data_IF_487823098928
#
_entry.id   IF_487823098928
#
_cell.length_a   1.000
_cell.length_b   1.000
_cell.length_c   1.000
_cell.angle_alpha   90.00
_cell.angle_beta   90.00
_cell.angle_gamma   90.00
#
_symmetry.space_group_name_H-M   'P 1'
#
loop_
_entity.id
_entity.type
_entity.pdbx_description
1 polymer ?
#
# COMPACT_ATOMS: atom_id res chain seq x y z
N UNK A 1 0.69 20.02 14.79
CA UNK A 1 0.20 21.35 15.35
C UNK A 1 -0.24 22.33 15.27
N UNK A 2 0.10 22.91 13.82
CA UNK A 2 -1.13 23.90 13.61
C UNK A 2 -2.22 23.84 13.70
N UNK A 3 -3.12 22.66 13.24
CA UNK A 3 -4.12 22.48 13.51
C UNK A 3 -4.74 23.00 15.05
N UNK A 4 -3.93 22.09 15.61
CA UNK A 4 -4.35 21.87 17.18
C UNK A 4 -3.80 23.06 17.90
N UNK A 5 -2.83 23.46 18.14
CA UNK A 5 -2.00 24.28 18.51
C UNK A 5 -1.73 25.50 17.76
N UNK A 6 -2.56 26.23 16.87
CA UNK A 6 -1.58 27.56 16.09
C UNK A 6 -0.08 28.22 16.86
N UNK A 7 0.54 28.41 15.74
CA UNK A 7 2.26 29.37 16.50
C UNK A 7 2.51 28.22 17.22
N UNK A 8 2.27 26.99 18.19
CA UNK A 8 2.78 26.42 19.58
C UNK A 8 4.32 25.71 18.62
N UNK A 9 4.37 25.78 17.11
CA UNK A 9 5.82 24.91 16.84
C UNK A 9 6.49 25.71 15.89
N UNK A 10 6.16 27.45 15.57
CA UNK A 10 6.17 27.87 14.78
C UNK A 10 5.73 27.54 13.53
N UNK A 11 5.77 28.52 12.43
CA UNK A 11 5.73 28.15 11.00
C UNK A 11 6.47 26.97 10.43
N UNK A 12 5.83 26.66 9.35
CA UNK A 12 6.55 25.73 8.51
C UNK A 12 8.47 25.85 8.41
N UNK A 13 8.60 27.06 8.58
CA UNK A 13 10.06 27.66 8.19
C UNK A 13 10.93 27.08 9.04
N UNK A 14 10.23 28.03 10.06
CA UNK A 14 10.65 28.13 11.74
C UNK A 14 10.57 26.74 12.43
N UNK A 15 9.65 25.97 12.18
CA UNK A 15 9.73 24.61 12.57
C UNK A 15 11.02 23.35 11.59
N UNK A 16 11.25 23.71 10.62
CA UNK A 16 12.21 23.12 10.00
C UNK A 16 13.82 23.29 9.87
N UNK A 17 13.46 24.53 10.59
CA UNK A 17 15.02 25.12 10.98
C UNK A 17 15.43 24.77 12.41
N UNK A 18 14.79 25.14 13.12
CA UNK A 18 14.35 24.55 14.85
C UNK A 18 14.54 23.65 15.39
N UNK A 19 14.10 22.33 14.54
CA UNK A 19 13.14 21.10 15.31
C UNK A 19 13.97 19.95 13.71
N UNK A 20 13.68 20.51 12.36
CA UNK A 20 13.58 19.32 11.57
C UNK A 20 14.71 18.85 11.19
N UNK A 21 15.69 19.82 10.59
CA UNK A 21 17.15 20.23 10.36
C UNK A 21 18.19 19.57 11.26
N UNK A 22 18.20 20.36 12.42
CA UNK A 22 18.93 20.01 13.57
C UNK A 22 18.62 18.38 14.08
N UNK A 23 17.53 17.75 13.85
CA UNK A 23 17.07 16.57 14.25
C UNK A 23 17.16 15.75 13.27
N UNK A 24 17.07 15.89 11.85
CA UNK A 24 17.04 14.21 10.77
C UNK A 24 18.25 14.42 9.86
N UNK A 25 19.11 15.73 10.29
CA UNK A 25 20.48 15.65 9.34
C UNK A 25 21.47 15.88 10.61
N UNK A 26 21.51 16.63 11.67
CA UNK A 26 22.59 16.75 12.46
C UNK A 26 22.49 15.67 13.57
N UNK A 27 21.55 14.55 13.93
CA UNK A 27 21.27 13.85 15.34
C UNK A 27 21.20 14.50 16.12
N UNK A 28 20.78 15.39 16.30
CA UNK A 28 20.48 16.59 17.53
C UNK A 28 19.78 16.17 18.59
N UNK A 29 20.14 15.62 19.64
CA UNK A 29 19.26 14.63 20.73
C UNK A 29 18.71 15.93 21.60
N UNK A 30 19.28 16.79 21.99
CA UNK A 30 18.67 18.00 22.57
C UNK A 30 17.55 18.92 21.96
N UNK A 31 17.57 19.15 20.45
CA UNK A 31 16.37 19.50 19.94
C UNK A 31 15.30 18.21 19.83
N UNK A 32 15.55 16.88 19.76
CA UNK A 32 14.78 15.65 19.67
C UNK A 32 13.79 15.90 21.20
N UNK A 33 14.97 15.91 22.14
CA UNK A 33 14.23 15.66 23.69
C UNK A 33 13.36 16.99 24.05
N UNK A 34 13.72 18.29 24.02
CA UNK A 34 13.16 19.08 23.63
C UNK A 34 11.84 19.40 22.98
N UNK A 35 11.83 19.27 21.85
CA UNK A 35 10.73 18.70 20.65
C UNK A 35 9.23 17.52 21.62
N UNK A 36 10.41 16.66 22.12
CA UNK A 36 9.18 16.26 22.45
C UNK A 36 8.87 15.83 24.00
N UNK A 37 9.30 16.74 25.04
CA UNK A 37 8.81 17.43 26.05
C UNK A 37 7.64 18.82 25.52
N UNK A 38 7.71 19.28 24.70
CA UNK A 38 6.81 19.99 24.21
C UNK A 38 5.73 19.45 23.27
N UNK A 39 5.38 18.17 23.31
CA UNK A 39 4.51 17.83 22.48
C UNK A 39 3.86 16.94 23.10
N UNK A 40 4.43 15.79 24.29
CA UNK A 40 4.38 15.33 25.30
C UNK A 40 2.76 15.15 26.22
N UNK A 41 2.51 16.90 26.88
CA UNK A 41 1.42 17.17 27.57
C UNK A 41 0.13 16.49 26.57
N UNK A 42 0.13 17.21 25.31
CA UNK A 42 -1.01 16.89 24.20
C UNK A 42 -0.69 15.59 23.19
N UNK A 43 -0.29 14.62 23.52
CA UNK A 43 0.27 13.34 22.97
C UNK A 43 0.26 12.40 23.86
N UNK A 44 -1.37 11.84 23.95
CA UNK A 44 -0.76 10.14 24.38
C UNK A 44 -0.81 8.91 23.58
N UNK A 45 0.46 8.39 23.84
CA UNK A 45 0.88 7.31 22.91
C UNK A 45 1.06 6.36 23.48
N UNK A 46 0.30 4.76 23.41
CA UNK A 46 0.55 3.48 24.46
C UNK A 46 1.15 2.53 23.13
N UNK A 47 1.97 1.86 23.29
CA UNK A 47 2.06 0.77 22.12
C UNK A 47 1.21 -0.07 22.68
N UNK A 48 1.23 -1.51 21.57
CA UNK A 48 0.34 -2.91 22.06
C UNK A 48 1.23 -3.57 23.44
N UNK A 49 2.59 -3.53 23.16
CA UNK A 49 3.11 -3.75 24.68
C UNK A 49 2.58 -3.64 25.33
N UNK A 50 2.49 -2.07 25.83
CA UNK A 50 2.15 -1.54 26.97
C UNK A 50 0.80 -2.04 27.25
N UNK A 51 -0.34 -2.10 26.89
CA UNK A 51 -1.77 -2.69 27.25
C UNK A 51 -2.75 -3.87 26.94
N UNK A 52 -1.84 -4.70 25.89
CA UNK A 52 -2.70 -5.96 25.85
C UNK A 52 -0.68 -6.67 25.40
N UNK A 53 -0.62 -7.43 27.11
CA UNK A 53 0.32 -8.21 27.04
C UNK A 53 -0.04 -9.69 26.68
N UNK A 54 -1.31 -10.33 26.46
CA UNK A 54 -1.29 -11.66 26.08
C UNK A 54 -1.38 -11.87 25.08
N UNK A 55 -1.53 -10.52 24.13
CA UNK A 55 -1.47 -10.69 22.12
C UNK A 55 0.04 -11.75 21.86
N UNK A 56 -0.58 -12.43 21.03
CA UNK A 56 1.27 -13.17 20.39
C UNK A 56 1.59 -11.91 19.24
N UNK A 57 2.75 -12.07 19.27
CA UNK A 57 3.36 -11.02 18.42
C UNK A 57 3.41 -11.31 17.38
N UNK A 58 3.38 -10.28 16.50
CA UNK A 58 3.28 -10.07 14.56
C UNK A 58 4.37 -10.70 14.23
N UNK A 59 3.95 -12.08 13.62
CA UNK A 59 5.13 -12.33 12.89
C UNK A 59 4.65 -11.61 11.39
N UNK A 60 6.17 -11.00 10.54
CA UNK A 60 5.72 -10.18 9.32
C UNK A 60 6.82 -11.42 8.06
N UNK A 61 6.01 -12.02 7.25
CA UNK A 61 6.93 -12.62 6.82
C UNK A 61 6.93 -11.76 5.13
N UNK A 62 7.80 -12.02 4.41
CA UNK A 62 7.80 -11.22 3.05
C UNK A 62 7.92 -12.71 1.81
N UNK A 63 6.83 -13.06 1.65
CA UNK A 63 6.69 -14.01 0.42
C UNK A 63 7.37 -13.26 -1.16
N UNK A 64 8.27 -13.95 -1.50
CA UNK A 64 9.14 -13.42 -2.96
C UNK A 64 8.27 -14.04 -4.09
N UNK A 65 7.54 -13.18 -4.37
CA UNK A 65 7.29 -14.14 -5.99
C UNK A 65 7.84 -13.55 -7.30
N UNK A 66 8.21 -14.54 -8.06
CA UNK A 66 8.75 -14.23 -9.36
C UNK A 66 8.00 -13.37 -10.29
N UNK A 67 8.39 -12.41 -11.20
CA UNK A 67 7.65 -11.55 -12.51
C UNK A 67 7.88 -13.48 -13.46
N UNK A 68 6.66 -13.87 -14.25
CA UNK A 68 6.11 -15.12 -15.07
C UNK A 68 7.15 -14.12 -16.22
N UNK A 69 7.28 -14.85 -17.56
CA UNK A 69 8.10 -14.24 -18.43
C UNK A 69 7.15 -13.27 -19.26
N UNK A 70 6.00 -12.99 -19.31
CA UNK A 70 5.16 -11.97 -19.96
C UNK A 70 5.24 -11.23 -19.18
N UNK A 71 5.38 -11.49 -17.90
CA UNK A 71 5.02 -10.04 -16.93
C UNK A 71 6.31 -8.83 -16.71
N UNK A 72 7.77 -9.92 -16.82
CA UNK A 72 9.14 -9.75 -17.16
C UNK A 72 9.57 -8.77 -18.90
N UNK A 73 8.77 -9.52 -19.35
CA UNK A 73 8.95 -8.99 -20.87
C UNK A 73 8.43 -7.39 -20.82
N UNK A 74 6.64 -7.45 -20.51
CA UNK A 74 6.14 -5.94 -20.30
C UNK A 74 6.67 -5.37 -19.54
N UNK A 75 7.03 -6.04 -18.51
CA UNK A 75 7.93 -5.35 -17.06
C UNK A 75 9.25 -4.56 -17.92
N UNK A 76 9.89 -5.06 -18.41
CA UNK A 76 11.44 -4.25 -19.29
C UNK A 76 10.87 -3.18 -20.62
N UNK A 77 9.76 -3.75 -21.49
CA UNK A 77 9.00 -2.56 -22.15
C UNK A 77 8.48 -1.46 -21.80
N UNK A 78 8.04 -1.39 -20.55
CA UNK A 78 7.28 -0.21 -20.13
C UNK A 78 8.47 0.42 -19.34
N UNK A 79 9.33 0.03 -18.57
CA UNK A 79 10.41 0.30 -17.66
C UNK A 79 11.49 1.22 -19.04
N UNK A 80 11.94 0.57 -19.82
CA UNK A 80 12.66 1.50 -21.24
C UNK A 80 11.90 2.50 -21.55
N UNK A 81 10.30 2.40 -21.76
CA UNK A 81 9.36 3.25 -22.61
C UNK A 81 8.96 4.67 -21.20
N UNK A 82 9.26 4.23 -20.50
CA UNK A 82 8.77 5.77 -18.69
C UNK A 82 10.66 6.08 -18.58
N UNK A 83 11.64 5.21 -18.97
CA UNK A 83 12.92 6.36 -18.48
C UNK A 83 13.20 6.94 -19.67
N UNK A 84 12.90 6.82 -20.80
CA UNK A 84 13.19 7.78 -21.51
C UNK A 84 12.22 8.93 -21.55
N UNK A 85 10.64 8.64 -21.47
CA UNK A 85 9.76 9.76 -20.98
C UNK A 85 9.99 10.38 -19.91
N UNK A 86 10.40 9.80 -18.66
CA UNK A 86 11.12 10.31 -17.36
C UNK A 86 12.26 11.28 -17.92
N UNK A 87 13.29 10.92 -18.47
CA UNK A 87 14.53 11.57 -18.97
C UNK A 87 14.31 12.89 -19.93
N UNK A 88 13.34 12.68 -20.51
CA UNK A 88 12.96 13.61 -21.20
C UNK A 88 12.17 14.97 -20.59
N UNK A 89 11.28 14.69 -19.85
CA UNK A 89 10.75 15.65 -18.88
C UNK A 89 11.68 16.11 -18.34
N UNK A 90 12.38 15.78 -17.83
CA UNK A 90 13.44 16.25 -16.40
C UNK A 90 14.46 17.16 -17.09
N UNK A 91 15.17 16.95 -18.33
CA UNK A 91 15.70 17.39 -19.22
C UNK A 91 15.12 19.11 -19.77
N UNK A 92 13.39 19.03 -19.92
CA UNK A 92 12.59 19.80 -20.60
C UNK A 92 12.45 21.10 -19.08
N UNK A 93 12.33 20.13 -18.01
CA UNK A 93 11.02 20.96 -17.25
C UNK A 93 12.23 21.36 -15.56
N UNK A 94 12.99 20.28 -15.52
CA UNK A 94 13.44 20.22 -14.67
C UNK A 94 12.94 19.46 -12.95
N UNK A 95 13.46 18.11 -12.44
CA UNK A 95 13.24 17.24 -11.82
C UNK A 95 11.91 17.72 -10.70
N UNK A 96 12.08 18.90 -9.97
CA UNK A 96 10.97 19.33 -9.47
C UNK A 96 9.67 19.51 -9.80
N UNK A 97 9.51 19.92 -11.25
CA UNK A 97 8.34 20.23 -11.75
C UNK A 97 7.99 18.78 -12.87
N UNK A 98 8.88 18.09 -12.71
CA UNK A 98 8.51 16.25 -13.82
C UNK A 98 8.24 15.48 -12.52
N UNK A 99 7.61 15.64 -11.62
CA UNK A 99 7.06 14.66 -9.92
C UNK A 99 6.22 13.97 -10.71
N UNK A 100 4.83 14.14 -11.38
CA UNK A 100 3.81 13.86 -12.17
C UNK A 100 4.05 12.84 -13.22
N UNK A 101 5.24 12.89 -13.63
CA UNK A 101 5.52 11.83 -14.72
C UNK A 101 6.34 10.99 -14.19
N UNK A 102 7.35 11.10 -13.29
CA UNK A 102 7.96 10.08 -12.69
C UNK A 102 6.70 9.15 -11.62
N UNK A 103 6.29 9.60 -11.00
CA UNK A 103 4.79 8.97 -10.65
C UNK A 103 3.96 8.24 -11.05
N UNK A 104 4.06 8.54 -12.26
CA UNK A 104 3.22 7.57 -13.50
C UNK A 104 4.14 6.96 -13.73
N UNK A 105 5.60 6.52 -14.12
CA UNK A 105 5.79 5.83 -14.39
C UNK A 105 5.85 4.64 -13.19
N UNK A 106 6.41 5.44 -11.96
CA UNK A 106 6.50 4.31 -11.27
C UNK A 106 5.24 3.56 -10.37
N UNK A 107 4.28 4.15 -10.86
CA UNK A 107 3.28 3.55 -11.07
C UNK A 107 2.55 2.65 -12.09
N UNK A 108 2.91 2.45 -13.07
CA UNK A 108 3.18 1.66 -14.22
C UNK A 108 3.79 0.27 -14.10
N UNK A 109 4.84 0.57 -13.67
CA UNK A 109 5.71 -0.32 -13.32
C UNK A 109 5.10 -0.91 -12.66
N UNK A 110 4.74 -0.40 -11.07
CA UNK A 110 3.87 -1.32 -9.76
C UNK A 110 2.66 -1.87 -10.24
N UNK A 111 1.94 -1.54 -10.97
CA UNK A 111 0.95 -2.39 -11.77
C UNK A 111 1.32 -3.92 -12.85
N UNK A 112 2.30 -3.24 -13.70
CA UNK A 112 2.69 -4.54 -14.22
C UNK A 112 2.90 -5.41 -13.25
N UNK A 113 4.00 -5.25 -12.00
CA UNK A 113 4.32 -6.56 -10.67
C UNK A 113 2.56 -7.27 -10.05
N UNK A 114 1.76 -6.56 -10.51
CA UNK A 114 0.52 -6.84 -9.62
C UNK A 114 0.22 -7.96 -10.86
N UNK A 115 -0.06 -7.38 -11.80
CA UNK A 115 -1.56 -8.05 -13.04
C UNK A 115 -0.96 -7.13 -14.25
N UNK A 116 -1.11 -7.86 -15.29
CA UNK A 116 -1.15 -7.24 -16.99
C UNK A 116 -2.14 -6.41 -16.94
N UNK A 117 -3.38 -7.06 -16.59
CA UNK A 117 -4.71 -6.48 -16.84
C UNK A 117 -4.88 -5.40 -16.38
N UNK A 118 -3.97 -4.35 -15.14
CA UNK A 118 -3.84 -3.23 -14.13
C UNK A 118 -3.55 -2.04 -15.17
N UNK A 119 -2.76 -2.74 -16.30
CA UNK A 119 -1.99 -1.46 -17.03
C UNK A 119 -2.71 -1.23 -18.41
N UNK A 120 -3.27 -0.25 -18.35
CA UNK A 120 -4.53 0.55 -19.47
C UNK A 120 -3.91 0.53 -21.01
N UNK A 121 -2.81 1.30 -20.78
CA UNK A 121 -2.26 1.39 -21.98
C UNK A 121 -1.61 -0.16 -22.65
N UNK A 122 -1.83 -1.15 -22.33
CA UNK A 122 -1.32 -2.16 -23.10
C UNK A 122 -2.48 -2.71 -23.46
N UNK A 123 -3.30 -2.73 -24.17
CA UNK A 123 -3.63 -3.60 -24.99
C UNK A 123 -3.90 -4.89 -24.54
N UNK A 124 -4.46 -6.00 -24.04
CA UNK A 124 -4.26 -7.25 -24.11
C UNK A 124 -4.19 -8.07 -25.47
N UNK A 125 -2.74 -8.22 -25.19
CA UNK A 125 -2.20 -9.38 -26.21
C UNK A 125 -2.59 -10.51 -26.10
N UNK A 126 -2.64 -11.10 -24.71
CA UNK A 126 -2.80 -12.49 -24.18
C UNK A 126 -3.78 -12.06 -22.67
N UNK A 127 -4.84 -13.02 -23.68
CA UNK A 127 -5.98 -12.83 -22.81
C UNK A 127 -5.32 -14.28 -21.28
N UNK A 128 -4.75 -15.13 -21.56
CA UNK A 128 -4.08 -16.02 -21.25
C UNK A 128 -3.20 -15.66 -19.52
N UNK A 129 -3.65 -16.12 -18.78
CA UNK A 129 -3.21 -16.88 -17.23
C UNK A 129 -1.58 -16.50 -17.27
N UNK A 130 -1.65 -15.00 -17.35
CA UNK A 130 -0.28 -14.32 -16.45
C UNK A 130 -0.67 -13.67 -14.93
N UNK A 131 -0.48 -15.32 -13.92
CA UNK A 131 -0.79 -14.94 -12.87
C UNK A 131 -0.05 -15.04 -12.09
N UNK A 132 1.36 -14.63 -12.12
CA UNK A 132 2.89 -14.38 -11.02
C UNK A 132 2.44 -14.47 -9.62
N UNK A 133 1.44 -12.95 -9.25
CA UNK A 133 1.56 -12.65 -8.22
C UNK A 133 0.07 -13.27 -7.77
N UNK A 134 -0.83 -12.93 -8.63
CA UNK A 134 -2.57 -13.39 -8.74
C UNK A 134 -2.62 -14.91 -8.28
N UNK A 135 -1.82 -15.35 -8.55
CA UNK A 135 -1.73 -17.25 -8.79
C UNK A 135 -0.97 -17.52 -7.32
N UNK A 136 -0.26 -16.97 -7.20
CA UNK A 136 0.77 -17.38 -5.69
C UNK A 136 0.05 -17.04 -4.15
N UNK A 137 -0.97 -15.74 -4.75
CA UNK A 137 -1.95 -15.30 -4.03
C UNK A 137 -3.09 -16.68 -3.93
N UNK A 138 -3.67 -16.70 -4.89
CA UNK A 138 -4.54 -17.66 -5.08
C UNK A 138 -4.01 -19.30 -4.44
N UNK A 139 -2.70 -19.64 -4.39
CA UNK A 139 -2.12 -20.60 -4.03
C UNK A 139 -2.15 -20.92 -2.35
N UNK A 140 -1.67 -19.87 -2.51
CA UNK A 140 -1.59 -19.51 -0.47
C UNK A 140 -3.09 -19.46 0.24
N UNK A 141 -4.15 -18.48 -0.77
CA UNK A 141 -5.52 -18.63 -0.09
C UNK A 141 -6.47 -20.01 -0.15
N UNK A 142 -5.91 -20.81 -0.74
CA UNK A 142 -6.53 -22.12 -0.90
C UNK A 142 -6.32 -22.68 0.43
N UNK A 143 -4.79 -22.81 0.39
CA UNK A 143 -4.11 -23.44 2.09
C UNK A 143 -4.68 -23.05 3.01
N UNK A 144 -4.24 -21.65 3.16
CA UNK A 144 -5.05 -20.87 4.60
C UNK A 144 -6.17 -21.00 4.62
N UNK A 145 -7.59 -21.27 3.75
CA UNK A 145 -8.86 -21.13 3.44
C UNK A 145 -8.97 -23.10 4.13
N UNK A 146 -8.53 -24.17 3.71
CA UNK A 146 -8.66 -25.16 4.01
C UNK A 146 -8.54 -25.23 5.68
N UNK A 147 -7.00 -24.46 5.89
CA UNK A 147 -7.06 -24.70 7.35
C UNK A 147 -8.08 -23.78 8.16
N UNK A 148 -9.37 -23.58 7.93
CA UNK A 148 -9.81 -22.24 8.52
C UNK A 148 -9.80 -21.05 8.86
N UNK A 149 -8.83 -20.60 8.31
CA UNK A 149 -8.05 -19.64 8.66
C UNK A 149 -8.86 -18.28 8.37
N UNK A 150 -9.24 -17.19 8.93
CA UNK A 150 -9.77 -15.77 8.75
C UNK A 150 -8.61 -14.87 8.07
N UNK A 151 -9.08 -14.59 7.30
CA UNK A 151 -7.80 -13.79 6.10
C UNK A 151 -8.23 -12.14 5.78
N UNK A 152 -7.65 -11.48 6.30
CA UNK A 152 -7.42 -9.77 5.72
C UNK A 152 -6.34 -9.85 4.67
N UNK A 153 -7.12 -9.24 3.27
CA UNK A 153 -6.34 -9.16 2.02
C UNK A 153 -6.48 -7.74 1.77
N UNK A 154 -5.20 -7.08 1.27
CA UNK A 154 -5.27 -5.80 1.15
C UNK A 154 -4.78 -5.70 -0.12
N UNK A 155 -5.10 -4.48 -0.96
CA UNK A 155 -4.49 -4.05 -2.07
C UNK A 155 -4.66 -2.49 -2.57
N UNK A 156 -3.31 -2.28 -2.89
CA UNK A 156 -3.99 -0.74 -3.51
C UNK A 156 -4.48 -0.43 -4.55
N UNK A 157 -4.66 -1.47 -5.28
CA UNK A 157 -5.25 -0.90 -6.70
C UNK A 157 -6.59 -1.86 -6.54
N UNK A 158 -7.80 -1.00 -6.46
CA UNK A 158 -8.98 -1.39 -6.57
C UNK A 158 -9.39 -2.59 -7.81
N UNK A 159 -8.74 -2.44 -8.86
CA UNK A 159 -9.25 -3.59 -9.90
C UNK A 159 -8.07 -4.32 -9.82
N UNK A 160 -6.76 -4.50 -8.72
CA UNK A 160 -6.59 -5.76 -8.67
C UNK A 160 -7.70 -6.69 -7.34
N UNK A 161 -7.91 -5.84 -6.57
CA UNK A 161 -9.47 -6.66 -5.91
C UNK A 161 -10.58 -7.54 -6.76
N UNK A 162 -10.68 -6.75 -8.13
CA UNK A 162 -11.72 -6.64 -8.94
C UNK A 162 -11.49 -8.07 -9.66
N UNK A 163 -9.81 -8.35 -9.77
CA UNK A 163 -9.23 -9.83 -11.05
C UNK A 163 -9.35 -10.88 -9.83
N UNK A 164 -9.19 -10.18 -8.03
CA UNK A 164 -9.45 -11.35 -7.35
C UNK A 164 -10.58 -12.06 -6.87
N UNK A 165 -11.77 -10.88 -6.61
CA UNK A 165 -12.91 -11.17 -7.05
C UNK A 165 -13.25 -12.51 -8.13
N UNK A 166 -13.49 -12.06 -9.00
CA UNK A 166 -13.56 -13.10 -10.00
C UNK A 166 -12.73 -14.07 -9.84
N UNK A 167 -11.47 -14.66 -9.46
CA UNK A 167 -10.88 -16.22 -8.96
C UNK A 167 -11.82 -16.46 -7.95
N UNK A 168 -12.19 -15.77 -6.82
CA UNK A 168 -12.69 -15.96 -5.88
C UNK A 168 -14.29 -16.97 -6.16
N UNK A 169 -14.47 -15.89 -7.04
CA UNK A 169 -16.23 -16.58 -7.50
C UNK A 169 -15.71 -17.61 -8.48
N UNK A 170 -15.24 -17.76 -9.42
CA UNK A 170 -14.89 -19.25 -10.04
C UNK A 170 -14.82 -20.29 -8.75
N UNK A 171 -13.95 -20.62 -7.20
CA UNK A 171 -13.95 -21.10 -6.61
C UNK A 171 -15.12 -21.44 -5.65
N UNK A 172 -15.76 -20.52 -6.05
CA UNK A 172 -17.67 -20.54 -4.65
C UNK A 172 -16.39 -20.01 -3.19
N UNK A 173 -15.48 -19.07 -3.04
CA UNK A 173 -15.21 -18.64 -2.07
C UNK A 173 -15.99 -17.43 -1.49
N UNK A 174 -16.53 -17.48 -0.54
CA UNK A 174 -17.44 -16.19 0.09
C UNK A 174 -16.35 -15.14 0.56
N UNK A 175 -16.98 -14.23 0.19
CA UNK A 175 -15.62 -12.72 0.72
C UNK A 175 -16.63 -11.88 1.35
N UNK A 176 -16.00 -11.01 1.98
CA UNK A 176 -16.51 -9.45 2.58
C UNK A 176 -15.78 -8.46 1.49
N UNK A 177 -16.13 -7.27 1.51
CA UNK A 177 -15.64 -6.34 0.43
C UNK A 177 -15.67 -4.53 1.56
N UNK A 178 -14.24 -4.19 0.95
CA UNK A 178 -14.59 -3.06 1.94
C UNK A 178 -13.76 -2.06 0.93
N UNK A 179 -13.77 -0.81 0.05
CA UNK A 179 -13.29 -0.34 -1.22
C UNK A 179 -13.77 1.37 -0.41
N UNK A 180 -13.37 2.57 -1.54
CA UNK A 180 -13.40 4.01 -1.22
C UNK A 180 -14.91 4.32 -1.33
N UNK A 181 -15.52 3.37 -2.57
CA UNK A 181 -16.78 3.55 -2.74
C UNK A 181 -18.03 2.76 -1.84
N UNK A 182 -17.60 1.90 -0.79
CA UNK A 182 -18.31 0.87 -0.13
C UNK A 182 -19.33 2.41 1.10
N UNK A 183 -20.37 2.62 0.54
CA UNK A 183 -21.06 3.42 1.42
C UNK A 183 -21.70 3.17 3.18
N UNK A 184 -22.34 1.38 3.31
CA UNK A 184 -22.28 1.15 3.97
C UNK A 184 -20.98 0.45 4.59
N UNK A 185 -20.25 0.80 5.22
CA UNK A 185 -19.25 0.16 5.87
C UNK A 185 -19.15 -0.63 6.93
N UNK A 186 -20.37 -1.03 7.33
CA UNK A 186 -20.32 -1.58 8.82
C UNK A 186 -21.23 -3.00 8.43
N UNK A 187 -21.83 -3.36 7.66
CA UNK A 187 -22.45 -4.51 6.95
C UNK A 187 -21.05 -5.78 6.90
N UNK A 188 -20.15 -4.85 5.45
CA UNK A 188 -19.37 -6.37 5.86
C UNK A 188 -18.09 -6.55 6.69
N UNK A 189 -17.87 -5.67 7.57
CA UNK A 189 -17.34 -5.45 8.84
C UNK A 189 -17.92 -6.43 10.06
N UNK A 190 -19.08 -6.38 9.95
CA UNK A 190 -20.01 -7.15 10.53
C UNK A 190 -20.37 -8.76 9.58
N UNK A 191 -20.16 -8.96 8.86
CA UNK A 191 -20.35 -9.99 8.39
C UNK A 191 -18.88 -10.84 8.50
N UNK A 192 -18.05 -10.55 8.39
CA UNK A 192 -16.88 -11.44 8.22
C UNK A 192 -17.23 -11.24 9.62
N UNK A 193 -16.52 -10.29 10.75
CA UNK A 193 -16.76 -10.65 12.30
C UNK A 193 -17.68 -11.68 12.99
N UNK A 194 -19.36 -12.07 12.32
CA UNK A 194 -19.47 -12.76 12.35
C UNK A 194 -19.79 -14.46 11.68
N UNK A 195 -18.42 -14.43 11.19
CA UNK A 195 -17.69 -15.89 10.45
C UNK A 195 -19.26 -16.22 9.16
N UNK A 196 -19.59 -15.04 8.80
CA UNK A 196 -20.42 -15.47 7.61
C UNK A 196 -19.37 -15.16 6.19
N UNK A 197 -18.18 -14.64 6.33
CA UNK A 197 -17.22 -14.59 5.60
C UNK A 197 -15.87 -15.39 6.17
N UNK A 198 -14.85 -15.93 5.25
CA UNK A 198 -13.85 -16.18 5.74
C UNK A 198 -12.61 -15.50 5.55
N UNK A 199 -13.01 -14.73 3.99
CA UNK A 199 -11.88 -13.73 3.65
C UNK A 199 -12.60 -12.06 3.68
N UNK A 200 -11.74 -11.32 3.69
CA UNK A 200 -12.19 -9.65 3.89
C UNK A 200 -11.14 -9.02 2.66
N UNK A 201 -11.82 -8.44 1.63
CA UNK A 201 -10.96 -7.84 0.79
C UNK A 201 -11.24 -6.28 1.43
N UNK A 202 -10.04 -5.32 1.40
CA UNK A 202 -9.73 -4.19 1.85
C UNK A 202 -8.96 -3.68 1.09
N UNK A 203 -9.30 -2.61 0.50
CA UNK A 203 -8.55 -1.09 -0.38
C UNK A 203 -7.90 -0.55 0.36
N UNK A 204 -6.28 -0.26 0.28
CA UNK A 204 -5.81 0.84 0.62
C UNK A 204 -5.84 1.99 0.22
N UNK A 205 -5.65 3.52 0.90
CA UNK A 205 -5.49 4.38 0.73
C UNK A 205 -3.92 4.88 0.35
#
# INVERSE_FOLDING_TARGET
FHFLLPGWLGDSKAFSRDYRSPVERHGDVERMAHLAARIKPFLLRRTKEQVARELPAKTEIVHWVELSDAQRDTYETVRVAMDRKVREEITRNGAARSQIVILDALLKLRQVCCDLRLVKSIAPRTTHSDKGKLGSLMQMLDELLSEGRRILLFSQFTSMLELIEQELHKRGVRYSLLTGETRDRRTPVQQFQSLQTPLFLISLK
#
